data_IF_380240795341
#
_entry.id   IF_380240795341
#
_cell.length_a   1.000
_cell.length_b   1.000
_cell.length_c   1.000
_cell.angle_alpha   90.00
_cell.angle_beta   90.00
_cell.angle_gamma   90.00
#
_symmetry.space_group_name_H-M   'P 1'
#
loop_
_entity.id
_entity.type
_entity.pdbx_description
1 polymer ?
#
# COMPACT_ATOMS: atom_id res chain seq x y z
N UNK A 1 9.51 12.43 2.84
CA UNK A 1 8.82 13.57 1.94
C UNK A 1 8.25 13.10 0.99
N UNK A 2 6.65 13.17 0.94
CA UNK A 2 6.51 12.77 -0.68
C UNK A 2 6.54 12.88 -2.05
N UNK A 3 6.81 12.40 -2.64
CA UNK A 3 7.17 12.53 -4.24
C UNK A 3 5.99 13.07 -4.96
N UNK A 4 4.71 12.66 -4.51
CA UNK A 4 3.02 13.38 -5.21
C UNK A 4 2.54 14.05 -4.68
N UNK A 5 2.30 15.41 -4.91
CA UNK A 5 0.67 15.95 -4.01
C UNK A 5 -0.56 15.72 -4.85
N UNK A 6 -1.34 15.97 -3.72
CA UNK A 6 -2.48 15.31 -4.15
C UNK A 6 -3.38 16.62 -5.64
N UNK A 7 -2.87 17.24 -5.93
CA UNK A 7 -3.02 18.38 -7.38
C UNK A 7 -2.28 17.28 -8.64
N UNK A 8 -1.35 16.54 -8.43
CA UNK A 8 -0.92 15.82 -9.63
C UNK A 8 -1.73 14.30 -9.46
N UNK A 9 -2.51 13.85 -8.17
CA UNK A 9 -3.27 12.59 -7.88
C UNK A 9 -4.41 12.88 -8.83
N UNK A 10 -4.65 13.96 -8.62
CA UNK A 10 -6.26 14.10 -9.54
C UNK A 10 -5.65 15.13 -10.74
N UNK A 11 -5.07 15.58 -11.12
CA UNK A 11 -4.82 16.10 -12.82
C UNK A 11 -4.05 15.18 -13.70
N UNK A 12 -3.26 14.84 -13.17
CA UNK A 12 -2.39 13.95 -13.76
C UNK A 12 -1.93 12.20 -13.91
N UNK A 13 -2.40 11.83 -12.64
CA UNK A 13 -2.64 10.61 -12.30
C UNK A 13 -4.23 10.01 -12.65
N UNK A 14 -5.07 11.13 -12.11
CA UNK A 14 -6.27 10.94 -12.60
C UNK A 14 -6.89 9.58 -11.30
N UNK A 15 -6.42 9.96 -10.31
CA UNK A 15 -6.99 8.93 -9.12
C UNK A 15 -8.47 9.74 -8.37
N UNK A 16 -8.94 8.42 -8.49
CA UNK A 16 -10.30 8.55 -7.31
C UNK A 16 -10.51 7.85 -6.54
N UNK A 17 -9.73 7.17 -5.82
CA UNK A 17 -9.66 6.28 -4.74
C UNK A 17 -9.07 6.71 -3.35
N UNK A 18 -8.71 7.58 -3.08
CA UNK A 18 -7.65 8.49 -1.85
C UNK A 18 -8.63 9.56 -1.49
N UNK A 19 -9.37 9.75 -0.74
CA UNK A 19 -10.06 11.52 -0.17
C UNK A 19 -8.70 12.09 0.03
N UNK A 20 -8.82 13.57 -0.35
CA UNK A 20 -7.72 14.45 -0.37
C UNK A 20 -7.46 14.34 1.22
N UNK A 21 -8.09 13.85 2.78
CA UNK A 21 -7.52 14.45 3.81
C UNK A 21 -6.83 13.81 4.07
N UNK A 22 -6.89 12.06 3.63
CA UNK A 22 -6.03 11.07 3.59
C UNK A 22 -4.96 10.82 2.94
N UNK A 23 -4.98 11.32 1.52
CA UNK A 23 -3.90 11.63 0.40
C UNK A 23 -2.33 11.74 1.32
N UNK A 24 -2.22 12.45 1.83
CA UNK A 24 -0.97 13.41 2.14
C UNK A 24 -0.19 11.96 3.01
N UNK A 25 -0.86 10.90 4.43
CA UNK A 25 -0.63 10.04 4.62
C UNK A 25 -0.33 8.87 3.55
N UNK A 26 -0.81 8.59 3.10
CA UNK A 26 -0.47 7.40 1.72
C UNK A 26 0.54 7.77 1.17
N UNK A 27 0.62 9.16 0.75
CA UNK A 27 1.69 9.22 -0.34
C UNK A 27 2.89 9.50 0.34
N UNK A 28 3.15 9.75 1.68
CA UNK A 28 4.33 9.33 2.70
C UNK A 28 4.65 8.06 2.52
N UNK A 29 4.04 7.82 3.39
CA UNK A 29 4.04 5.60 3.21
C UNK A 29 4.51 5.21 2.41
N UNK A 30 4.14 5.68 0.87
CA UNK A 30 4.34 4.91 -0.32
C UNK A 30 5.57 5.40 -0.83
N UNK A 31 6.10 6.86 -0.51
CA UNK A 31 7.69 7.40 -1.26
C UNK A 31 8.54 6.30 0.13
N UNK A 32 8.48 6.51 1.11
CA UNK A 32 8.76 5.74 2.63
C UNK A 32 9.38 4.51 1.72
N UNK A 33 8.21 3.64 1.18
CA UNK A 33 9.00 2.36 0.38
C UNK A 33 9.44 2.24 -0.83
N UNK A 34 9.10 3.32 -1.30
CA UNK A 34 9.62 3.74 -2.87
C UNK A 34 11.46 4.17 -2.45
N UNK A 35 11.61 4.37 -1.22
CA UNK A 35 13.28 5.28 -0.83
C UNK A 35 13.46 3.90 -0.34
N UNK A 36 12.94 2.99 0.28
CA UNK A 36 13.55 1.55 0.90
C UNK A 36 14.01 0.78 -0.56
N UNK A 37 13.08 0.63 -1.37
CA UNK A 37 13.26 -0.31 -2.35
C UNK A 37 14.49 0.42 -3.57
N UNK A 38 14.29 1.79 -3.89
CA UNK A 38 15.19 1.89 -4.48
C UNK A 38 17.02 2.54 -3.88
N UNK A 39 16.95 2.01 -2.23
CA UNK A 39 18.02 1.95 -1.56
C UNK A 39 18.41 4.00 -1.39
N UNK A 40 17.52 4.40 -1.05
CA UNK A 40 17.90 6.20 -0.86
C UNK A 40 17.98 6.81 -2.14
N UNK A 41 18.06 5.93 -3.09
CA UNK A 41 18.78 7.11 -4.19
C UNK A 41 17.94 8.12 -4.90
N UNK A 42 16.89 8.35 -4.09
CA UNK A 42 15.18 9.00 -4.69
C UNK A 42 15.86 10.23 -3.37
N UNK A 43 16.13 10.44 -2.40
CA UNK A 43 16.11 11.17 -1.34
C UNK A 43 16.71 12.62 -1.19
N UNK A 44 17.97 12.34 -2.13
CA UNK A 44 18.57 13.54 -2.45
C UNK A 44 17.25 14.59 -3.51
N UNK A 45 16.37 13.73 -4.11
CA UNK A 45 15.65 14.39 -4.81
C UNK A 45 15.22 13.61 -6.13
N UNK A 46 13.78 13.97 -6.70
CA UNK A 46 13.58 13.36 -8.08
C UNK A 46 14.58 13.78 -9.41
N UNK A 47 14.62 12.45 -9.99
CA UNK A 47 15.81 13.26 -11.49
C UNK A 47 15.34 14.08 -11.95
N UNK A 48 16.21 14.77 -13.23
CA UNK A 48 16.08 15.95 -13.93
C UNK A 48 14.97 15.40 -15.30
N UNK A 49 14.78 14.68 -15.89
CA UNK A 49 14.11 13.82 -16.52
C UNK A 49 12.69 13.82 -16.53
N UNK A 50 12.03 14.74 -16.87
CA UNK A 50 10.51 14.96 -16.66
C UNK A 50 9.50 13.44 -16.93
N UNK A 51 9.67 12.68 -17.80
CA UNK A 51 9.38 11.24 -17.51
C UNK A 51 9.87 10.25 -16.48
N UNK A 52 11.10 10.48 -16.01
CA UNK A 52 11.61 9.43 -14.77
C UNK A 52 10.74 10.24 -14.00
N UNK A 53 10.39 11.53 -13.41
CA UNK A 53 10.20 12.45 -12.56
C UNK A 53 8.37 12.29 -12.77
N UNK A 54 7.98 11.86 -13.60
CA UNK A 54 6.67 11.54 -13.90
C UNK A 54 6.11 9.87 -13.74
N UNK A 55 6.97 9.51 -14.11
CA UNK A 55 6.94 7.39 -13.56
C UNK A 55 6.73 7.34 -12.10
N UNK A 56 7.81 8.44 -11.76
CA UNK A 56 7.80 7.86 -9.69
C UNK A 56 6.76 8.42 -9.16
N UNK A 57 6.34 9.97 -9.68
CA UNK A 57 5.07 10.69 -8.71
C UNK A 57 3.47 9.58 -9.28
N UNK A 58 3.70 8.93 -10.20
CA UNK A 58 2.75 8.01 -10.81
C UNK A 58 2.60 6.97 -9.82
N UNK A 59 3.73 6.14 -9.44
CA UNK A 59 4.26 5.14 -8.41
C UNK A 59 3.93 5.21 -7.31
N UNK A 60 3.92 6.90 -6.55
CA UNK A 60 3.73 7.18 -5.59
C UNK A 60 2.31 7.01 -5.45
N UNK A 61 1.24 7.36 -6.39
CA UNK A 61 -0.18 7.82 -6.45
C UNK A 61 -0.75 5.87 -6.67
N UNK A 62 0.19 5.31 -7.14
CA UNK A 62 -0.60 3.86 -7.02
C UNK A 62 -0.27 3.09 -6.17
N UNK A 63 0.60 3.15 -5.15
CA UNK A 63 1.09 2.48 -3.80
C UNK A 63 -0.02 3.70 -2.91
N UNK A 64 -0.34 4.87 -3.14
CA UNK A 64 -1.54 5.48 -2.20
C UNK A 64 -3.09 4.83 -2.50
N UNK A 65 -3.48 4.41 -3.42
CA UNK A 65 -4.68 3.60 -3.60
C UNK A 65 -4.65 2.17 -3.23
N UNK A 66 -3.58 1.56 -4.01
CA UNK A 66 -3.28 0.11 -2.81
C UNK A 66 -2.82 -0.04 -1.64
N UNK A 67 -2.60 1.01 -0.54
CA UNK A 67 -3.10 0.79 0.61
C UNK A 67 -4.22 1.72 1.44
N UNK A 68 -4.75 2.45 0.52
CA UNK A 68 -6.08 2.91 0.86
C UNK A 68 -7.06 1.60 0.94
N UNK A 69 -7.06 1.24 -0.46
CA UNK A 69 -7.75 -0.53 -0.55
C UNK A 69 -7.53 -1.19 0.61
N UNK A 70 -6.13 -1.52 0.96
CA UNK A 70 -5.97 -2.77 1.90
C UNK A 70 -6.39 -2.18 3.30
N UNK A 71 -5.71 -1.09 3.08
CA UNK A 71 -6.55 -0.53 5.04
C UNK A 71 -7.91 -0.23 4.88
N UNK A 72 -8.90 -0.18 4.01
CA UNK A 72 -10.23 0.01 3.97
C UNK A 72 -11.07 -1.10 4.39
N UNK A 73 -10.31 -2.64 3.78
CA UNK A 73 -10.89 -3.66 3.84
C UNK A 73 -10.62 -4.58 5.26
N UNK A 74 -8.99 -4.23 5.86
CA UNK A 74 -8.52 -3.85 7.23
C UNK A 74 -9.52 -3.65 8.21
N UNK A 75 -9.98 -2.28 7.84
CA UNK A 75 -10.66 -1.45 8.77
C UNK A 75 -12.26 -2.12 8.84
N UNK A 76 -13.06 -2.34 7.23
CA UNK A 76 -14.08 -3.20 7.54
C UNK A 76 -14.45 -4.46 7.97
N UNK A 77 -13.23 -5.42 7.87
CA UNK A 77 -12.99 -6.49 8.77
C UNK A 77 -12.63 -6.12 10.39
N UNK A 78 -12.05 -5.34 10.58
CA UNK A 78 -12.04 -4.85 12.47
C UNK A 78 -13.52 -5.06 12.94
N UNK A 79 -14.55 -3.98 11.79
CA UNK A 79 -15.51 -3.46 12.62
C UNK A 79 -16.63 -4.37 12.39
N UNK A 80 -16.49 -5.80 11.66
CA UNK A 80 -17.76 -6.78 11.62
C UNK A 80 -17.15 -7.78 12.81
N UNK A 81 -15.87 -7.34 13.63
CA UNK A 81 -15.90 -8.33 14.77
C UNK A 81 -16.33 -7.49 15.94
N UNK A 82 -16.76 -6.25 15.32
CA UNK A 82 -17.70 -5.48 16.41
C UNK A 82 -18.82 -6.12 16.89
N UNK A 83 -18.97 -6.19 18.23
CA UNK A 83 -20.05 -6.71 18.94
C UNK A 83 -21.43 -6.33 18.28
N UNK A 84 -22.71 -7.22 18.08
CA UNK A 84 -23.93 -6.79 17.48
C UNK A 84 -24.54 -6.66 18.64
N UNK A 85 -25.19 -5.27 18.93
CA UNK A 85 -25.85 -5.19 20.22
C UNK A 85 -27.36 -5.38 19.65
N UNK A 86 -28.02 -6.21 20.56
CA UNK A 86 -29.55 -6.26 19.87
C UNK A 86 -30.16 -5.56 21.09
N UNK A 87 -31.89 -4.83 20.25
CA UNK A 87 -32.12 -4.08 20.70
C UNK A 87 -32.59 -4.42 22.74
N UNK A 88 -32.70 -5.60 22.91
CA UNK A 88 -32.82 -6.13 24.53
C UNK A 88 -31.37 -6.34 25.24
N UNK A 89 -30.17 -5.27 24.77
CA UNK A 89 -29.38 -5.16 25.80
C UNK A 89 -28.08 -6.09 25.72
N UNK A 90 -28.43 -7.51 25.22
CA UNK A 90 -27.46 -8.75 25.69
C UNK A 90 -26.50 -8.15 24.33
N UNK A 91 -25.45 -8.26 24.85
CA UNK A 91 -24.09 -8.29 23.67
C UNK A 91 -23.55 -9.69 23.41
N UNK A 92 -23.59 -10.49 22.66
CA UNK A 92 -23.39 -11.56 21.84
C UNK A 92 -21.93 -11.05 21.29
N UNK A 93 -20.99 -11.70 21.54
CA UNK A 93 -19.86 -11.49 20.89
C UNK A 93 -19.55 -12.91 19.83
N UNK A 94 -19.68 -12.37 18.85
CA UNK A 94 -20.12 -13.28 17.56
C UNK A 94 -18.20 -13.28 17.57
N UNK A 95 -17.45 -14.81 17.95
CA UNK A 95 -16.69 -15.58 17.76
C UNK A 95 -15.09 -14.61 17.33
N UNK A 96 -14.60 -14.61 19.17
CA UNK A 96 -13.26 -14.19 18.96
C UNK A 96 -12.30 -15.52 18.61
N UNK A 97 -11.95 -15.65 16.99
CA UNK A 97 -10.98 -16.33 16.88
C UNK A 97 -9.93 -16.24 16.70
N UNK A 98 -8.99 -16.30 18.38
CA UNK A 98 -7.91 -16.72 18.45
C UNK A 98 -7.08 -15.56 18.37
N UNK A 99 -6.32 -14.65 18.74
CA UNK A 99 -4.82 -14.49 19.31
C UNK A 99 -4.30 -15.24 19.78
N UNK A 100 -3.25 -15.92 18.90
CA UNK A 100 -2.07 -17.12 19.54
C UNK A 100 -0.76 -16.81 18.17
N UNK A 101 0.02 -15.85 19.29
CA UNK A 101 1.38 -16.29 19.18
C UNK A 101 2.03 -17.73 19.17
N UNK A 102 2.17 -17.99 17.89
CA UNK A 102 3.26 -19.45 17.52
C UNK A 102 3.07 -20.39 17.03
N UNK A 103 3.75 -20.68 16.17
CA UNK A 103 3.87 -21.82 15.34
C UNK A 103 2.72 -21.86 14.14
N UNK A 104 2.75 -21.80 12.49
CA UNK A 104 1.82 -22.41 11.47
C UNK A 104 0.35 -22.60 11.66
N UNK A 105 -0.26 -21.14 11.66
CA UNK A 105 -1.95 -21.37 11.75
C UNK A 105 -1.56 -20.74 10.20
N UNK A 106 -2.35 -22.12 9.58
CA UNK A 106 -3.23 -21.67 7.71
C UNK A 106 -4.60 -21.78 8.73
N UNK A 107 -5.05 -20.67 9.22
CA UNK A 107 -6.41 -20.47 9.37
C UNK A 107 -7.26 -20.40 8.21
N UNK A 108 -8.23 -21.53 7.58
CA UNK A 108 -8.38 -21.45 6.68
C UNK A 108 -10.19 -21.23 6.69
N UNK A 109 -11.00 -19.98 7.17
CA UNK A 109 -11.99 -19.72 7.67
C UNK A 109 -12.42 -18.80 6.47
N UNK A 110 -13.17 -19.73 6.04
CA UNK A 110 -14.21 -19.86 4.79
C UNK A 110 -15.54 -19.36 5.40
N UNK A 111 -15.51 -17.78 5.52
CA UNK A 111 -16.66 -16.98 6.09
C UNK A 111 -16.65 -15.61 5.65
N UNK A 112 -17.17 -15.29 4.27
CA UNK A 112 -18.06 -13.98 4.14
C UNK A 112 -17.88 -14.27 2.71
N UNK A 113 -19.01 -14.64 1.54
CA UNK A 113 -19.21 -14.85 0.23
C UNK A 113 -18.90 -13.33 -0.42
N UNK A 114 -17.67 -12.47 -0.73
CA UNK A 114 -17.71 -11.95 -2.02
C UNK A 114 -16.64 -10.86 -1.99
N UNK A 115 -15.63 -10.80 -0.88
CA UNK A 115 -14.62 -9.98 -0.97
C UNK A 115 -13.56 -10.14 -0.49
N UNK A 116 -13.50 -11.50 -0.44
CA UNK A 116 -11.58 -12.39 -0.15
C UNK A 116 -11.14 -13.40 -1.53
N UNK A 117 -11.79 -12.73 -2.63
CA UNK A 117 -10.87 -12.89 -3.88
C UNK A 117 -9.85 -11.73 -4.86
N UNK A 118 -9.92 -10.47 -3.68
CA UNK A 118 -9.02 -9.24 -4.44
C UNK A 118 -7.27 -9.70 -3.94
N UNK A 119 -7.03 -9.03 -4.90
CA UNK A 119 -5.37 -9.14 -3.93
C UNK A 119 -4.98 -8.13 -2.33
N UNK A 120 -6.04 -7.31 -2.58
CA UNK A 120 -5.87 -6.29 -2.01
C UNK A 120 -6.80 -7.16 -0.24
N UNK A 121 -7.37 -7.84 -0.78
CA UNK A 121 -8.34 -8.71 0.88
C UNK A 121 -6.84 -9.46 1.16
N UNK A 122 -6.26 -10.14 -0.02
CA UNK A 122 -5.05 -10.69 0.59
C UNK A 122 -4.60 -10.16 1.09
N UNK A 123 -3.69 -9.23 0.68
CA UNK A 123 -3.00 -8.11 1.50
C UNK A 123 -3.37 -7.72 2.52
N UNK A 124 -4.22 -7.12 3.05
CA UNK A 124 -5.40 -6.76 4.13
C UNK A 124 -4.56 -8.01 5.46
N UNK A 125 -4.72 -9.22 5.45
CA UNK A 125 -4.61 -10.46 6.14
C UNK A 125 -3.03 -10.61 6.28
N UNK A 126 -2.22 -10.51 5.35
CA UNK A 126 -1.01 -10.88 5.34
C UNK A 126 0.15 -10.18 4.72
N UNK A 127 0.74 -9.66 6.22
CA UNK A 127 1.84 -8.82 5.61
C UNK A 127 3.32 -9.30 4.54
N UNK A 128 2.67 -10.50 4.48
CA UNK A 128 4.37 -10.93 3.47
C UNK A 128 3.55 -10.92 2.02
N UNK A 129 2.31 -11.07 1.75
CA UNK A 129 0.91 -10.56 0.62
C UNK A 129 1.19 -8.83 0.28
N UNK A 130 1.28 -8.57 1.48
CA UNK A 130 1.33 -7.01 1.37
C UNK A 130 2.76 -6.18 1.12
N UNK A 131 3.80 -6.85 1.23
CA UNK A 131 5.38 -6.73 0.79
C UNK A 131 5.54 -6.83 -0.45
N UNK A 132 4.86 -8.13 -0.75
CA UNK A 132 5.25 -8.73 -2.49
C UNK A 132 4.30 -8.18 -3.01
N UNK A 133 3.15 -7.58 -2.74
CA UNK A 133 2.69 -6.43 -3.74
C UNK A 133 2.90 -4.84 -4.18
N UNK A 134 3.50 -4.62 -2.64
CA UNK A 134 4.02 -3.15 -2.87
C UNK A 134 5.59 -3.59 -3.85
N UNK A 135 6.34 -4.16 -3.59
CA UNK A 135 7.20 -4.56 -4.10
C UNK A 135 7.33 -4.77 -5.78
N UNK A 136 6.26 -5.98 -6.26
CA UNK A 136 5.64 -6.05 -7.63
C UNK A 136 5.35 -4.56 -8.33
N UNK A 137 4.65 -3.50 -7.81
CA UNK A 137 4.33 -2.58 -8.05
C UNK A 137 5.40 -1.30 -8.63
N UNK A 138 6.60 -1.66 -7.17
CA UNK A 138 7.70 -0.62 -7.74
C UNK A 138 8.30 -0.77 -8.51
N UNK A 139 8.54 -2.53 -8.89
CA UNK A 139 9.20 -2.82 -9.90
C UNK A 139 8.74 -2.62 -11.05
N UNK A 140 7.75 -3.03 -11.46
CA UNK A 140 6.97 -2.79 -12.71
C UNK A 140 6.96 -1.14 -12.89
N UNK A 141 6.66 -0.70 -12.18
CA UNK A 141 6.40 0.92 -12.44
C UNK A 141 7.90 1.50 -12.98
N UNK A 142 8.55 1.33 -12.02
CA UNK A 142 10.19 2.18 -12.02
C UNK A 142 11.29 1.44 -12.81
N UNK A 143 10.59 0.29 -13.29
CA UNK A 143 11.88 -0.62 -14.81
C UNK A 143 12.01 0.31 -15.52
N UNK A 144 13.75 0.54 -15.96
CA UNK A 144 14.32 1.15 -17.02
C UNK A 144 14.41 3.01 -16.53
N UNK A 145 14.12 3.04 -15.06
CA UNK A 145 14.12 4.55 -14.50
C UNK A 145 15.62 5.11 -14.53
N UNK A 146 16.21 5.86 -14.93
CA UNK A 146 17.42 6.35 -14.47
C UNK A 146 17.82 7.49 -13.78
N UNK A 147 18.77 7.46 -12.41
CA UNK A 147 19.13 8.96 -12.12
C UNK A 147 19.68 9.51 -13.16
N UNK A 148 20.13 10.94 -12.54
CA UNK A 148 20.85 11.72 -13.80
C UNK A 148 22.27 11.19 -13.62
N UNK A 149 22.97 10.35 -12.90
CA UNK A 149 24.56 9.52 -13.13
C UNK A 149 24.06 8.55 -14.11
N UNK A 150 22.73 8.23 -14.71
CA UNK A 150 22.58 7.22 -15.39
C UNK A 150 22.31 5.92 -14.60
N UNK A 151 22.59 5.86 -13.33
CA UNK A 151 22.30 4.62 -12.76
C UNK A 151 20.58 4.38 -12.53
N UNK A 152 20.74 3.08 -12.84
CA UNK A 152 19.05 2.62 -12.43
C UNK A 152 18.29 2.91 -11.09
N UNK A 153 17.65 3.60 -10.91
CA UNK A 153 16.79 3.68 -9.86
C UNK A 153 16.94 2.50 -8.66
N UNK A 154 16.44 1.72 -9.32
CA UNK A 154 16.31 0.01 -8.27
C UNK A 154 17.83 -0.20 -8.19
N UNK A 155 19.26 0.01 -9.03
CA UNK A 155 20.37 -0.68 -8.61
C UNK A 155 20.90 -0.87 -7.23
N UNK A 156 20.75 -2.02 -6.61
CA UNK A 156 21.07 -2.60 -5.45
C UNK A 156 22.77 -2.52 -5.19
N UNK A 157 23.46 -2.16 -5.90
CA UNK A 157 25.10 -2.16 -6.03
C UNK A 157 25.51 -0.69 -5.39
N UNK A 158 26.89 -1.09 -5.08
CA UNK A 158 27.51 0.34 -3.86
C UNK A 158 27.44 1.45 -5.49
N UNK A 159 27.58 2.61 -4.20
CA UNK A 159 27.84 3.97 -5.30
C UNK A 159 29.41 4.04 -4.88
N UNK A 160 29.85 4.96 -6.21
CA UNK A 160 30.94 4.40 -6.38
C UNK A 160 31.46 6.22 -6.22
#
# INVERSE_FOLDING_TARGET
>A
MAYADYEFYITSYFGDTVPESDFPRYAERASDRIDILTFDRLADGLPENERAQKKIKKTVCTLADAFFQIDTVKNAAMETVGTVKREDGTVINKAVSSISSGSESISYVTGTSGTNSSVYGQAAMDKKVENVLVTQIILENLQGVMTDDGVPVLYAGMRL
#
